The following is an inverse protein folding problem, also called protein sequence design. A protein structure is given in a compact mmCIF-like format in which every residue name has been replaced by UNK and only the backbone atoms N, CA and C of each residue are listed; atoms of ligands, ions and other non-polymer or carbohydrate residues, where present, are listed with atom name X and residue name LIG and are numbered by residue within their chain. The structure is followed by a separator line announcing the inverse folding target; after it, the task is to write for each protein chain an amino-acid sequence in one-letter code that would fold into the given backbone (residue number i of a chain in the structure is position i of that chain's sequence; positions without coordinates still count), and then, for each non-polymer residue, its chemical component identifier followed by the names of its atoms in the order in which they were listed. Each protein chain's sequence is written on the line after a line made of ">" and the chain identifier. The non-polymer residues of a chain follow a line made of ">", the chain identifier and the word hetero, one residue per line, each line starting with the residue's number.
data_IF_237390604294
#
_entry.id   IF_237390604294
#
_cell.length_a   1.000
_cell.length_b   1.000
_cell.length_c   1.000
_cell.angle_alpha   90.00
_cell.angle_beta   90.00
_cell.angle_gamma   90.00
#
_symmetry.space_group_name_H-M   'P 1'
#
loop_
_entity.id
_entity.type
_entity.pdbx_description
1 polymer ?
#
# COMPACT_ATOMS: atom_id res chain seq x y z
N UNK A 1 24.25 -16.31 9.11
CA UNK A 1 24.04 -15.06 8.40
C UNK A 1 22.81 -14.25 8.44
N UNK A 2 22.58 -13.26 8.80
CA UNK A 2 21.17 -12.95 9.27
C UNK A 2 20.71 -12.21 7.69
N UNK A 3 19.63 -12.39 7.04
CA UNK A 3 19.03 -11.79 5.90
C UNK A 3 18.00 -11.19 6.33
N UNK A 4 18.11 -9.80 6.35
CA UNK A 4 16.71 -9.25 6.24
C UNK A 4 16.33 -8.37 4.89
N UNK A 5 15.55 -8.99 4.89
CA UNK A 5 14.26 -8.26 3.61
C UNK A 5 12.94 -7.15 3.77
N UNK A 6 13.57 -6.59 2.93
CA UNK A 6 12.31 -5.10 3.47
C UNK A 6 11.85 -5.10 1.97
N UNK A 7 10.48 -5.30 2.53
CA UNK A 7 9.22 -5.13 1.08
C UNK A 7 9.34 -3.70 0.44
N UNK A 8 9.18 -3.19 1.69
CA UNK A 8 9.15 -1.63 1.26
C UNK A 8 10.19 -0.96 -0.30
N UNK A 9 11.24 -1.50 0.52
CA UNK A 9 12.19 -1.24 -0.27
C UNK A 9 12.66 -1.86 -1.90
N UNK A 10 11.72 -3.15 -1.70
CA UNK A 10 11.69 -4.69 -2.65
C UNK A 10 11.17 -3.78 -3.96
N UNK A 11 9.40 -3.32 -3.30
CA UNK A 11 8.71 -2.47 -4.04
C UNK A 11 8.74 -1.23 -5.02
N UNK A 12 10.30 -0.72 -4.69
CA UNK A 12 10.29 0.73 -5.16
C UNK A 12 11.78 -0.02 -5.81
N UNK A 13 12.04 -1.24 -6.33
CA UNK A 13 13.41 -1.15 -7.26
C UNK A 13 12.92 -1.23 -8.84
N UNK A 14 13.55 -0.31 -9.28
CA UNK A 14 13.72 0.50 -10.34
C UNK A 14 14.07 -0.92 -11.34
N UNK A 15 14.80 -1.50 -11.15
CA UNK A 15 15.15 -2.83 -12.09
C UNK A 15 13.77 -3.65 -12.29
N UNK A 16 12.68 -3.86 -11.32
CA UNK A 16 11.65 -4.42 -11.65
C UNK A 16 10.74 -3.57 -11.84
N UNK A 17 10.28 -2.33 -11.13
CA UNK A 17 9.34 -1.09 -11.30
C UNK A 17 9.71 -0.14 -12.18
N UNK A 18 8.80 -0.04 -13.84
CA UNK A 18 9.23 1.23 -14.03
C UNK A 18 8.87 2.15 -12.94
N UNK A 19 9.26 3.59 -13.26
CA UNK A 19 9.00 4.77 -12.25
C UNK A 19 8.85 4.26 -10.72
N UNK A 20 9.05 4.02 -9.76
CA UNK A 20 8.62 3.10 -8.84
C UNK A 20 8.37 4.03 -7.85
N UNK A 21 8.65 5.35 -7.69
CA UNK A 21 8.31 6.15 -6.99
C UNK A 21 6.83 7.20 -7.23
N UNK A 22 6.66 6.80 -8.37
CA UNK A 22 5.48 7.39 -9.21
C UNK A 22 4.23 6.31 -8.29
N UNK A 23 3.20 6.43 -8.00
CA UNK A 23 2.01 5.99 -7.67
C UNK A 23 1.01 6.20 -9.02
N UNK A 24 1.07 4.92 -9.46
CA UNK A 24 0.36 4.50 -10.89
C UNK A 24 -0.71 3.62 -10.90
N UNK A 25 -1.90 3.76 -10.39
CA UNK A 25 -3.45 3.22 -10.35
C UNK A 25 -3.72 2.01 -11.86
N UNK A 26 -3.06 2.42 -12.88
CA UNK A 26 -3.22 1.73 -13.96
C UNK A 26 -2.01 0.65 -14.05
N UNK A 27 -1.45 0.58 -13.33
CA UNK A 27 -0.26 -0.37 -13.79
C UNK A 27 -0.64 -2.24 -13.85
N UNK A 28 -0.49 -2.27 -15.03
CA UNK A 28 -0.90 -3.90 -15.03
C UNK A 28 0.00 -5.00 -14.71
N UNK A 29 1.05 -4.77 -15.00
CA UNK A 29 2.24 -5.41 -14.36
C UNK A 29 2.96 -4.99 -12.63
N UNK A 30 2.21 -5.92 -11.80
CA UNK A 30 2.44 -5.29 -10.25
C UNK A 30 3.07 -6.94 -9.40
N UNK A 31 4.50 -6.61 -9.66
CA UNK A 31 4.97 -8.03 -8.74
C UNK A 31 5.35 -8.05 -7.65
N UNK A 32 4.17 -7.21 -7.13
CA UNK A 32 4.78 -6.76 -5.66
C UNK A 32 4.81 -7.10 -4.51
N UNK A 33 5.71 -7.57 -3.24
CA UNK A 33 5.69 -8.06 -2.13
C UNK A 33 5.08 -8.16 -1.09
N UNK A 34 4.12 -6.97 -0.92
CA UNK A 34 3.72 -6.33 -0.02
C UNK A 34 2.78 -7.69 1.01
N UNK A 35 2.28 -8.64 0.14
CA UNK A 35 1.56 -10.30 0.94
C UNK A 35 2.58 -10.93 1.20
N UNK A 36 3.90 -11.01 0.92
CA UNK A 36 5.32 -11.66 0.90
C UNK A 36 5.16 -12.80 -0.53
N UNK A 37 6.02 -13.96 -0.15
CA UNK A 37 6.26 -15.11 -1.70
C UNK A 37 6.60 -15.96 -0.91
N UNK A 38 6.14 -17.26 -2.13
CA UNK A 38 6.41 -18.73 -1.73
C UNK A 38 5.87 -19.09 -0.53
N UNK A 39 5.85 -19.99 0.06
CA UNK A 39 5.14 -20.77 1.59
C UNK A 39 5.28 -20.21 2.68
N UNK A 40 5.46 -18.60 2.50
CA UNK A 40 5.28 -17.74 3.39
C UNK A 40 4.28 -16.57 2.97
N UNK A 41 3.52 -16.66 1.52
CA UNK A 41 2.62 -16.02 1.06
C UNK A 41 1.83 -15.45 2.27
N UNK A 42 1.48 -14.32 2.62
CA UNK A 42 0.29 -14.04 3.17
C UNK A 42 -1.30 -14.81 3.15
N UNK A 43 -1.56 -15.87 3.96
CA UNK A 43 -3.11 -16.16 3.99
C UNK A 43 -4.13 -15.19 3.99
N UNK A 44 -3.93 -13.98 4.37
CA UNK A 44 -5.11 -13.34 4.46
C UNK A 44 -5.39 -12.08 2.86
N UNK A 45 -4.13 -12.64 2.19
CA UNK A 45 -4.35 -11.64 1.17
C UNK A 45 -5.35 -11.57 0.40
N UNK A 46 -6.31 -13.05 0.23
CA UNK A 46 -7.55 -12.52 -0.83
C UNK A 46 -8.44 -11.72 0.02
N UNK A 47 -8.78 -11.95 1.43
CA UNK A 47 -9.59 -11.36 1.85
C UNK A 47 -9.10 -9.34 2.56
N UNK A 48 -8.02 -9.14 2.49
CA UNK A 48 -7.88 -8.10 2.26
C UNK A 48 -7.83 -7.35 0.75
N UNK A 49 -7.26 -8.25 0.02
CA UNK A 49 -8.23 -7.32 -1.62
C UNK A 49 -9.59 -7.22 -1.64
N UNK A 50 -10.41 -8.46 -0.75
CA UNK A 50 -11.75 -7.87 -1.15
C UNK A 50 -12.30 -6.48 -0.10
N UNK A 51 -11.89 -6.50 1.35
CA UNK A 51 -12.03 -5.49 2.02
C UNK A 51 -11.29 -4.29 1.23
N UNK A 52 -10.05 -4.02 0.93
CA UNK A 52 -9.84 -2.67 0.09
C UNK A 52 -10.64 -2.27 -1.23
N UNK A 53 -11.45 -3.54 -2.37
CA UNK A 53 -11.41 -3.04 -3.67
C UNK A 53 -13.16 -2.25 -3.32
N UNK A 54 -13.85 -3.21 -2.02
CA UNK A 54 -15.16 -2.64 -1.49
C UNK A 54 -14.98 -1.50 -0.62
N UNK A 55 -14.19 -1.53 -0.12
CA UNK A 55 -13.56 -0.11 0.76
C UNK A 55 -13.37 1.13 0.03
N UNK A 56 -12.45 1.10 -0.76
CA UNK A 56 -12.11 2.20 -1.71
C UNK A 56 -13.03 2.69 -2.81
N UNK A 57 -13.95 1.56 -3.35
CA UNK A 57 -15.25 1.43 -3.91
C UNK A 57 -16.15 2.64 -3.65
N UNK A 58 -17.00 1.96 -2.34
CA UNK A 58 -17.44 2.81 -1.40
C UNK A 58 -16.87 4.29 -1.41
N UNK A 59 -16.05 4.72 -1.03
CA UNK A 59 -15.97 5.41 -0.51
C UNK A 59 -15.83 6.85 -1.95
N UNK A 60 -15.14 6.35 -2.79
CA UNK A 60 -14.63 6.95 -4.01
C UNK A 60 -16.26 7.28 -4.87
N UNK A 61 -17.67 6.31 -4.86
CA UNK A 61 -18.76 6.51 -5.29
C UNK A 61 -19.26 7.97 -4.03
N UNK A 62 -18.93 7.66 -2.92
CA UNK A 62 -19.76 8.64 -1.95
C UNK A 62 -19.15 10.05 -1.97
N UNK A 63 -18.15 9.60 -1.82
CA UNK A 63 -17.06 10.88 -2.06
C UNK A 63 -15.78 11.32 -2.92
N UNK A 64 -16.28 11.29 -4.48
CA UNK A 64 -16.01 11.84 -5.34
C UNK A 64 -14.95 13.00 -5.43
N UNK A 65 -14.82 13.66 -4.37
CA UNK A 65 -13.87 15.08 -4.22
C UNK A 65 -13.37 14.97 -3.05
N UNK A 66 -13.17 13.91 -2.36
CA UNK A 66 -12.56 14.12 -0.97
C UNK A 66 -11.27 14.58 -1.16
N UNK A 67 -10.64 15.24 -0.61
CA UNK A 67 -9.40 16.13 -0.59
C UNK A 67 -8.62 15.73 1.02
N UNK A 68 -7.44 15.58 0.96
CA UNK A 68 -6.36 15.77 1.50
C UNK A 68 -6.53 17.00 2.66
N UNK A 69 -6.90 17.55 4.31
CA UNK A 69 -6.51 18.31 4.66
C UNK A 69 -5.39 18.94 5.13
N UNK A 70 -4.34 17.91 5.78
CA UNK A 70 -3.14 18.14 6.25
C UNK A 70 -2.47 16.83 5.49
N UNK A 71 -1.21 17.45 5.87
CA UNK A 71 -0.48 16.06 5.60
C UNK A 71 0.26 15.16 6.79
N UNK A 72 -0.32 13.94 6.54
CA UNK A 72 -0.79 12.81 7.22
C UNK A 72 0.68 12.87 8.38
N UNK A 73 0.54 12.74 9.73
CA UNK A 73 1.54 12.14 10.56
C UNK A 73 2.14 10.57 10.49
N UNK A 74 3.09 10.07 10.45
CA UNK A 74 3.99 8.74 10.50
C UNK A 74 4.14 8.75 11.92
N UNK A 75 3.07 7.59 12.89
CA UNK A 75 3.73 6.38 13.88
C UNK A 75 5.22 6.37 13.80
N UNK A 76 6.18 6.61 14.86
CA UNK A 76 7.20 6.54 14.81
C UNK A 76 7.34 4.72 15.34
N UNK A 77 6.76 4.04 13.96
CA UNK A 77 7.72 2.47 14.30
C UNK A 77 8.06 2.07 13.26
N UNK A 78 9.10 1.27 12.93
CA UNK A 78 10.12 0.63 12.15
C UNK A 78 9.27 -0.47 11.40
N UNK A 79 8.71 -1.50 11.98
CA UNK A 79 7.98 -2.33 11.42
C UNK A 79 6.95 -2.15 10.69
N UNK A 80 5.34 -1.82 11.46
CA UNK A 80 4.98 -1.80 10.57
C UNK A 80 4.45 0.15 10.89
N UNK A 81 4.57 0.50 9.47
CA UNK A 81 4.73 2.20 9.12
C UNK A 81 3.25 2.49 8.96
N UNK A 82 2.19 2.85 9.74
CA UNK A 82 1.22 3.57 9.93
C UNK A 82 1.15 5.03 10.43
N UNK A 83 -0.06 5.81 9.54
CA UNK A 83 -0.56 6.99 10.11
C UNK A 83 -1.05 7.28 11.70
N UNK A 84 -0.93 8.15 12.30
CA UNK A 84 -1.85 8.46 13.44
C UNK A 84 -2.92 8.40 12.97
N UNK A 85 -3.13 9.49 12.09
CA UNK A 85 -4.51 9.64 11.28
C UNK A 85 -4.48 9.95 10.42
N UNK A 86 -5.65 10.01 9.22
CA UNK A 86 -5.51 11.01 7.83
C UNK A 86 -7.11 11.57 8.19
N UNK A 87 -6.46 12.73 8.01
CA UNK A 87 -7.62 13.71 8.20
C UNK A 87 -8.40 14.14 6.48
N UNK A 88 -9.35 14.15 5.80
CA UNK A 88 -10.10 14.57 4.77
C UNK A 88 -11.09 15.23 5.10
N UNK A 89 -11.42 16.31 4.09
CA UNK A 89 -12.47 16.89 3.59
C UNK A 89 -13.37 16.10 2.96
N UNK A 90 -14.42 16.11 3.00
CA UNK A 90 -15.77 15.45 2.09
C UNK A 90 -16.90 15.98 1.34
#
# INVERSE_FOLDING_TARGET
>A
MLFRSLFISANRDAAVFEDPDRMDVGRVENPHLSFGAGVHFCLGAPLARIELQTSFGMLLERFPHMELVEEPRWKPNFVLRGLEGLRVRV
#
